data_IF_090822495690
#
_entry.id   IF_090822495690
#
_cell.length_a   1.000
_cell.length_b   1.000
_cell.length_c   1.000
_cell.angle_alpha   90.00
_cell.angle_beta   90.00
_cell.angle_gamma   90.00
#
_symmetry.space_group_name_H-M   'P 1'
#
loop_
_entity.id
_entity.type
_entity.pdbx_description
1 polymer ?
#
# COMPACT_ATOMS: atom_id res chain seq x y z
N UNK A 1 2.19 9.17 16.45
CA UNK A 1 1.51 7.95 16.05
C UNK A 1 2.22 6.60 16.58
N UNK A 2 1.73 5.51 16.41
CA UNK A 2 2.57 4.78 17.34
C UNK A 2 2.23 3.33 15.89
N UNK A 3 3.67 3.08 15.37
CA UNK A 3 3.58 2.40 14.22
C UNK A 3 3.48 0.88 14.65
N UNK A 4 2.04 -0.03 13.85
CA UNK A 4 1.93 -1.28 14.06
C UNK A 4 2.98 -2.01 14.29
N UNK A 5 3.30 -3.62 14.61
CA UNK A 5 4.31 -4.35 14.30
C UNK A 5 3.91 -4.38 13.03
N UNK A 6 3.51 -4.96 12.56
CA UNK A 6 3.18 -5.57 11.11
C UNK A 6 3.55 -4.23 10.13
N UNK A 7 3.43 -2.89 10.76
CA UNK A 7 4.23 -1.71 9.51
C UNK A 7 5.45 -1.57 9.64
N UNK A 8 6.00 -1.72 10.96
CA UNK A 8 7.57 -1.82 11.06
C UNK A 8 8.41 -2.76 10.10
N UNK A 9 7.62 -4.00 10.31
CA UNK A 9 8.37 -5.02 9.00
C UNK A 9 7.47 -5.24 7.56
N UNK A 10 6.94 -4.47 7.01
CA UNK A 10 6.39 -4.61 5.74
C UNK A 10 7.47 -4.40 4.73
N UNK A 11 7.18 -5.16 3.94
CA UNK A 11 8.17 -5.95 2.65
C UNK A 11 8.42 -4.48 1.51
N UNK A 12 8.84 -3.64 2.06
CA UNK A 12 8.95 -2.55 0.66
C UNK A 12 10.76 -2.15 0.23
N UNK A 13 11.24 -2.87 1.16
CA UNK A 13 13.01 -2.72 0.63
C UNK A 13 13.61 -2.87 0.17
N UNK A 14 13.40 -3.16 -1.19
CA UNK A 14 13.55 -3.40 -2.61
C UNK A 14 13.38 -2.02 -3.11
N UNK A 15 12.48 -1.27 -2.52
CA UNK A 15 11.77 -0.29 -2.86
C UNK A 15 12.77 1.02 -2.85
N UNK A 16 13.62 0.93 -1.76
CA UNK A 16 14.39 2.21 -1.62
C UNK A 16 15.93 1.69 -2.07
N UNK A 17 16.08 0.58 -3.45
CA UNK A 17 17.34 0.14 -3.70
C UNK A 17 17.18 0.53 -5.70
N UNK A 18 15.76 0.96 -5.56
CA UNK A 18 15.42 0.96 -6.83
C UNK A 18 16.14 2.13 -7.54
N UNK A 19 16.73 1.86 -8.79
CA UNK A 19 17.06 2.94 -9.67
C UNK A 19 16.46 3.52 -10.50
N UNK A 20 16.11 4.77 -9.94
CA UNK A 20 15.20 5.50 -10.55
C UNK A 20 15.22 6.38 -12.02
N UNK A 21 16.39 6.28 -12.88
CA UNK A 21 17.09 5.51 -14.01
C UNK A 21 16.28 4.81 -15.17
N UNK A 22 16.04 4.01 -14.11
CA UNK A 22 15.22 2.39 -15.07
C UNK A 22 14.27 2.56 -14.70
N UNK A 23 13.54 3.14 -13.68
CA UNK A 23 12.39 2.54 -13.49
C UNK A 23 11.62 4.64 -13.77
N UNK A 24 11.77 4.41 -14.86
CA UNK A 24 11.34 6.08 -15.93
C UNK A 24 10.10 5.92 -16.49
N UNK A 25 9.48 4.86 -16.46
CA UNK A 25 8.03 5.15 -16.70
C UNK A 25 7.25 4.44 -15.67
N UNK A 26 5.68 5.15 -15.61
CA UNK A 26 4.82 4.91 -14.82
C UNK A 26 4.68 2.81 -14.73
N UNK A 27 4.83 2.28 -15.57
CA UNK A 27 4.66 0.80 -15.83
C UNK A 27 5.53 0.12 -14.97
N UNK A 28 6.84 0.94 -15.14
CA UNK A 28 8.08 0.36 -13.97
C UNK A 28 7.91 0.61 -12.80
N UNK A 29 6.95 1.50 -12.38
CA UNK A 29 6.93 1.71 -11.11
C UNK A 29 5.35 0.89 -10.38
N UNK A 30 4.74 0.57 -11.46
CA UNK A 30 3.35 -0.60 -10.67
C UNK A 30 4.10 -1.23 -10.61
N UNK A 31 5.51 -2.26 -11.21
CA UNK A 31 5.69 -3.51 -11.56
C UNK A 31 6.58 -3.82 -9.61
N UNK A 32 7.32 -2.35 -9.54
CA UNK A 32 8.30 -2.70 -8.45
C UNK A 32 6.67 -2.44 -6.85
N UNK A 33 5.54 -2.08 -7.19
CA UNK A 33 4.72 -1.56 -6.54
C UNK A 33 4.08 -2.51 -6.36
N UNK A 34 3.97 -3.56 -7.22
CA UNK A 34 3.14 -4.66 -7.07
C UNK A 34 3.99 -5.82 -6.84
N UNK A 35 5.33 -5.88 -7.13
CA UNK A 35 5.95 -6.92 -6.32
C UNK A 35 6.15 -6.62 -4.86
N UNK A 36 5.97 -5.42 -3.80
CA UNK A 36 6.23 -5.17 -2.71
C UNK A 36 5.00 -5.73 -2.14
N UNK A 37 4.00 -5.42 -2.91
CA UNK A 37 2.40 -5.85 -2.27
C UNK A 37 2.18 -7.02 -2.45
N UNK A 38 2.90 -8.24 -3.45
CA UNK A 38 2.84 -9.46 -3.37
C UNK A 38 3.58 -10.63 -2.12
N UNK A 39 4.76 -9.82 -2.36
CA UNK A 39 5.64 -10.25 -1.34
C UNK A 39 5.25 -9.87 0.43
N UNK A 40 4.40 -8.52 0.74
CA UNK A 40 3.91 -8.58 2.07
C UNK A 40 2.33 -9.34 1.88
N UNK A 41 1.58 -9.40 0.69
CA UNK A 41 0.50 -10.67 1.19
C UNK A 41 1.24 -12.22 1.31
N UNK A 42 2.04 -12.34 0.57
CA UNK A 42 2.69 -13.58 1.21
C UNK A 42 2.99 -13.41 2.81
N UNK A 43 3.54 -12.62 3.23
CA UNK A 43 4.27 -12.20 4.35
C UNK A 43 3.25 -12.93 5.33
N UNK A 44 2.13 -11.83 5.25
CA UNK A 44 1.09 -12.01 5.85
C UNK A 44 0.38 -13.08 6.17
N UNK A 45 -0.18 -13.90 5.25
CA UNK A 45 -0.80 -15.30 4.68
C UNK A 45 0.01 -16.11 5.67
N UNK A 46 1.34 -15.92 5.33
CA UNK A 46 2.05 -17.40 6.02
C UNK A 46 2.54 -17.19 7.64
N UNK A 47 2.37 -15.79 8.31
CA UNK A 47 2.55 -15.66 9.33
C UNK A 47 1.44 -15.16 10.42
N UNK A 48 0.86 -14.35 9.89
CA UNK A 48 -0.62 -13.95 10.78
C UNK A 48 -1.76 -15.27 11.09
N UNK A 49 -1.48 -16.07 10.66
CA UNK A 49 -2.48 -17.25 11.13
C UNK A 49 -1.58 -17.70 12.57
N UNK A 50 -0.29 -18.01 11.96
CA UNK A 50 0.48 -18.35 13.48
C UNK A 50 0.15 -17.31 14.98
N UNK A 51 0.20 -16.11 14.96
CA UNK A 51 0.26 -15.21 15.32
C UNK A 51 -1.23 -14.87 15.91
N UNK A 52 -2.19 -15.23 15.29
CA UNK A 52 -3.94 -15.42 16.17
C UNK A 52 -3.42 -16.94 16.78
N UNK A 53 -3.54 -17.86 16.70
CA UNK A 53 -3.25 -18.98 17.14
C UNK A 53 -2.22 -18.88 18.70
N UNK A 54 -1.33 -18.25 18.41
CA UNK A 54 -0.44 -18.23 19.57
C UNK A 54 -1.27 -17.01 20.69
N UNK A 55 -1.82 -15.57 20.14
CA UNK A 55 -2.44 -15.39 20.78
C UNK A 55 -3.86 -14.56 20.56
N UNK A 56 -4.39 -15.47 21.34
CA UNK A 56 -5.95 -15.82 20.86
C UNK A 56 -7.14 -14.94 21.40
N UNK A 57 -6.59 -14.33 22.46
CA UNK A 57 -7.14 -13.19 23.67
C UNK A 57 -6.42 -11.61 22.87
N UNK A 58 -5.51 -11.44 22.14
CA UNK A 58 -4.70 -10.57 21.52
C UNK A 58 -5.92 -9.26 21.18
N UNK A 59 -7.04 -9.12 20.77
CA UNK A 59 -8.30 -8.53 20.21
C UNK A 59 -7.94 -8.26 19.24
N UNK A 60 -7.09 -9.05 18.24
CA UNK A 60 -6.99 -9.10 16.72
C UNK A 60 -8.27 -9.73 16.25
N UNK A 61 -9.65 -9.62 15.84
CA UNK A 61 -10.56 -9.61 15.43
C UNK A 61 -10.59 -9.38 13.86
N UNK A 62 -8.99 -9.07 13.22
CA UNK A 62 -8.79 -8.91 12.26
C UNK A 62 -8.82 -10.25 11.69
N UNK A 63 -9.81 -10.42 10.38
CA UNK A 63 -9.36 -11.28 9.50
C UNK A 63 -8.24 -11.20 8.60
N UNK A 64 -7.60 -12.05 8.19
CA UNK A 64 -6.48 -11.96 6.86
C UNK A 64 -6.60 -11.04 6.07
N UNK A 65 -7.95 -10.78 5.49
CA UNK A 65 -8.06 -9.96 4.65
C UNK A 65 -8.34 -7.98 4.92
N UNK A 66 -8.56 -7.91 6.28
CA UNK A 66 -8.55 -6.98 7.07
C UNK A 66 -6.68 -6.47 7.33
N UNK A 67 -5.82 -7.59 7.27
CA UNK A 67 -4.53 -7.15 7.17
C UNK A 67 -3.93 -7.10 6.34
N UNK A 68 -4.06 -7.23 5.24
CA UNK A 68 -3.79 -7.32 3.90
C UNK A 68 -4.68 -5.42 3.58
N UNK A 69 -5.87 -5.53 4.06
CA UNK A 69 -6.18 -3.96 4.03
C UNK A 69 -5.34 -2.63 4.25
N UNK A 70 -5.14 -3.33 5.75
CA UNK A 70 -3.80 -2.57 6.57
C UNK A 70 -2.67 -1.89 5.97
N UNK A 71 -1.57 -3.17 5.35
CA UNK A 71 -0.74 -3.15 4.56
C UNK A 71 -0.63 -2.28 3.05
N UNK A 72 -2.24 -2.69 2.57
CA UNK A 72 -2.34 -1.82 1.28
C UNK A 72 -2.42 -0.52 1.58
N UNK A 73 -2.73 -0.23 2.36
CA UNK A 73 -3.16 1.68 3.00
C UNK A 73 -1.80 2.04 3.01
N UNK A 74 -1.01 1.08 4.00
CA UNK A 74 0.38 1.45 4.26
C UNK A 74 1.31 1.69 3.37
N UNK A 75 1.16 0.82 2.11
CA UNK A 75 1.73 0.97 0.69
C UNK A 75 1.35 2.20 0.22
N UNK A 76 0.18 2.64 -0.12
CA UNK A 76 -0.36 3.73 -0.52
C UNK A 76 0.57 4.76 -0.35
N UNK A 77 0.51 5.00 1.60
CA UNK A 77 0.97 6.38 1.92
C UNK A 77 2.36 6.50 1.65
N UNK A 78 3.40 5.44 1.83
CA UNK A 78 4.41 5.66 0.99
C UNK A 78 4.68 5.63 0.14
N UNK A 79 3.91 5.46 -1.39
CA UNK A 79 3.77 5.95 -2.29
C UNK A 79 3.25 7.31 -2.78
N UNK A 80 2.21 7.98 -1.80
CA UNK A 80 2.11 9.17 -2.00
C UNK A 80 2.37 10.13 -0.90
N UNK A 81 3.74 9.65 -0.32
CA UNK A 81 4.48 10.40 0.42
C UNK A 81 3.55 11.12 1.81
N UNK A 82 2.97 10.07 2.03
CA UNK A 82 2.10 10.46 3.53
C UNK A 82 2.19 9.50 4.51
N UNK A 83 3.12 8.33 4.51
CA UNK A 83 3.82 7.62 5.60
C UNK A 83 4.48 8.22 6.85
N UNK A 84 3.93 7.77 8.04
CA UNK A 84 4.07 8.72 9.04
C UNK A 84 5.64 8.23 9.95
N UNK A 85 5.79 6.81 9.62
CA UNK A 85 6.58 5.86 9.94
C UNK A 85 8.23 6.84 10.09
N UNK A 86 8.55 6.95 11.04
CA UNK A 86 9.94 7.43 11.74
C UNK A 86 11.45 6.25 11.38
N UNK A 87 10.55 5.03 12.41
CA UNK A 87 11.97 4.47 12.83
C UNK A 87 12.91 4.75 13.48
N UNK A 88 14.07 4.28 13.23
CA UNK A 88 15.66 4.34 13.76
C UNK A 88 16.17 4.77 12.60
N UNK A 89 17.60 5.12 13.09
CA UNK A 89 18.24 5.94 12.27
C UNK A 89 18.82 5.10 10.83
N UNK A 90 18.55 3.82 10.96
CA UNK A 90 18.89 3.02 9.56
C UNK A 90 17.57 3.17 8.58
N UNK A 91 16.54 2.93 9.04
CA UNK A 91 15.37 3.06 8.71
C UNK A 91 14.94 4.72 8.08
N UNK A 92 15.42 5.70 9.04
CA UNK A 92 15.13 6.83 8.14
C UNK A 92 15.96 7.44 7.19
N UNK A 93 17.25 6.11 7.35
CA UNK A 93 18.14 6.82 5.96
C UNK A 93 17.37 5.96 4.91
N UNK A 94 17.00 4.52 4.86
CA UNK A 94 16.74 3.44 3.81
C UNK A 94 15.15 4.44 3.21
N UNK A 95 14.86 5.16 3.81
CA UNK A 95 13.15 6.05 3.29
C UNK A 95 13.90 7.21 2.93
N UNK A 96 14.64 7.87 3.57
CA UNK A 96 15.50 9.18 2.65
C UNK A 96 15.90 9.21 1.51
N UNK A 97 16.16 7.56 1.35
CA UNK A 97 16.72 6.78 -0.08
C UNK A 97 15.23 6.83 -0.74
N UNK A 98 14.31 6.16 -0.20
CA UNK A 98 12.99 5.72 -1.28
C UNK A 98 12.18 7.00 -1.45
N UNK A 99 12.09 7.98 -1.04
CA UNK A 99 11.52 9.38 -1.02
C UNK A 99 12.12 9.66 -1.83
N UNK A 100 13.46 9.70 -2.01
CA UNK A 100 14.55 10.68 -2.97
C UNK A 100 14.26 9.83 -4.33
N UNK A 101 14.04 8.91 -4.67
CA UNK A 101 13.98 7.88 -5.60
C UNK A 101 12.51 8.13 -5.94
N UNK A 102 11.73 8.04 -5.27
CA UNK A 102 10.29 8.34 -5.60
C UNK A 102 9.87 9.44 -6.15
N UNK A 103 10.53 10.92 -5.86
CA UNK A 103 10.48 12.13 -6.33
C UNK A 103 11.42 12.53 -7.99
N UNK A 104 11.97 11.69 -8.11
CA UNK A 104 13.01 11.76 -9.28
C UNK A 104 11.90 10.97 -10.17
N UNK A 105 11.54 10.07 -9.96
CA UNK A 105 10.18 8.41 -10.43
C UNK A 105 9.47 9.87 -11.20
N UNK A 106 8.66 10.06 -10.15
CA UNK A 106 7.69 11.12 -10.60
C UNK A 106 7.87 12.22 -10.60
N UNK A 107 9.23 12.93 -11.07
CA UNK A 107 9.53 13.95 -12.31
C UNK A 107 9.87 13.58 -13.18
N UNK A 108 10.36 12.31 -13.28
CA UNK A 108 9.95 12.21 -15.04
C UNK A 108 8.68 11.61 -15.49
N UNK A 109 7.83 10.89 -14.78
CA UNK A 109 6.73 10.50 -15.43
C UNK A 109 5.85 12.27 -15.20
N UNK A 110 6.28 12.84 -14.53
CA UNK A 110 5.32 14.20 -14.86
C UNK A 110 5.73 14.53 -16.27
N UNK A 111 7.70 14.63 -16.55
CA UNK A 111 7.74 15.18 -17.85
C UNK A 111 7.76 14.52 -18.66
N UNK A 112 7.23 13.48 -19.05
CA UNK A 112 6.63 12.80 -20.05
C UNK A 112 5.37 12.82 -20.13
N UNK A 113 4.43 13.20 -19.20
CA UNK A 113 3.47 13.63 -19.84
C UNK A 113 3.34 14.86 -20.60
N UNK A 114 1.90 14.73 -21.63
CA UNK A 114 1.35 15.82 -22.89
C UNK A 114 1.62 16.81 -22.10
N UNK A 115 1.61 18.51 -23.07
CA UNK A 115 1.70 19.56 -22.43
C UNK A 115 0.28 19.87 -21.57
N UNK A 116 -0.63 19.70 -22.37
CA UNK A 116 -2.06 19.45 -21.82
C UNK A 116 -2.10 18.76 -20.21
N UNK A 117 -2.29 17.92 -19.90
CA UNK A 117 -1.73 16.81 -18.85
C UNK A 117 -1.04 17.92 -17.70
N UNK A 118 0.12 18.12 -18.33
CA UNK A 118 1.36 18.40 -17.13
C UNK A 118 0.77 19.41 -16.63
N UNK A 119 0.19 20.71 -17.42
CA UNK A 119 -0.74 21.34 -16.77
C UNK A 119 -1.16 21.55 -15.83
N UNK A 120 -2.15 20.48 -15.44
CA UNK A 120 -2.99 19.82 -14.54
C UNK A 120 -2.19 19.83 -13.46
N UNK A 121 -0.73 19.99 -12.95
CA UNK A 121 0.21 19.29 -11.96
C UNK A 121 0.92 20.05 -11.90
N UNK A 122 1.01 21.38 -12.40
CA UNK A 122 2.32 22.75 -12.42
C UNK A 122 1.98 22.93 -10.48
N UNK A 123 1.03 22.51 -10.07
CA UNK A 123 1.35 23.20 -8.23
C UNK A 123 1.94 22.68 -7.84
N UNK A 124 2.46 21.78 -7.43
CA UNK A 124 3.65 20.77 -6.51
C UNK A 124 4.78 20.33 -7.53
N UNK A 125 5.88 20.95 -7.72
CA UNK A 125 6.41 20.76 -8.52
C UNK A 125 8.20 19.74 -7.63
N UNK A 126 7.97 19.75 -6.48
CA UNK A 126 8.73 19.03 -5.87
C UNK A 126 8.66 17.84 -5.22
N UNK A 127 7.63 17.32 -4.67
CA UNK A 127 7.11 16.55 -4.18
C UNK A 127 5.81 15.35 -5.28
N UNK A 128 5.62 16.42 -5.92
CA UNK A 128 4.02 16.06 -6.73
C UNK A 128 3.01 15.24 -6.53
N UNK A 129 3.06 15.71 -4.68
CA UNK A 129 1.97 15.21 -4.24
C UNK A 129 0.44 14.51 -5.01
N UNK A 130 0.20 15.89 -5.92
CA UNK A 130 -1.03 15.49 -6.91
C UNK A 130 -0.87 14.30 -7.61
N UNK A 131 -0.40 14.30 -8.35
CA UNK A 131 0.04 13.11 -9.35
C UNK A 131 0.27 11.97 -8.58
N UNK A 132 1.13 11.82 -7.27
CA UNK A 132 0.93 10.94 -6.47
C UNK A 132 -0.71 10.18 -6.20
N UNK A 133 -1.19 10.73 -5.78
CA UNK A 133 -2.28 11.05 -5.45
C UNK A 133 -3.21 10.12 -6.50
N UNK A 134 -3.28 10.70 -7.57
CA UNK A 134 -3.90 10.35 -8.90
C UNK A 134 -3.24 8.83 -9.57
N UNK A 135 -2.04 8.86 -9.20
CA UNK A 135 -1.18 7.68 -9.76
C UNK A 135 -1.98 6.38 -8.79
N UNK A 136 -1.75 6.75 -7.67
CA UNK A 136 -1.73 5.86 -6.46
C UNK A 136 -3.67 5.30 -6.94
N UNK A 137 -4.55 6.60 -7.02
CA UNK A 137 -5.98 6.39 -7.22
C UNK A 137 -6.41 4.86 -8.56
N UNK A 138 -5.31 5.46 -9.96
CA UNK A 138 -5.81 4.80 -11.06
C UNK A 138 -4.84 3.06 -10.82
N UNK A 139 -4.10 3.37 -10.18
CA UNK A 139 -3.47 2.09 -9.98
C UNK A 139 -3.64 0.20 -8.83
N UNK A 140 -4.44 1.77 -8.24
CA UNK A 140 -4.32 0.52 -6.75
C UNK A 140 -5.47 -0.46 -7.06
N UNK A 141 -5.96 -0.38 -7.98
CA UNK A 141 -6.30 -2.17 -8.13
C UNK A 141 -5.92 -3.27 -8.40
N UNK A 142 -4.85 -2.69 -9.50
CA UNK A 142 -3.66 -3.60 -9.51
C UNK A 142 -3.06 -4.00 -8.26
N UNK A 143 -2.26 -2.82 -7.50
CA UNK A 143 -1.83 -3.25 -6.38
C UNK A 143 -2.82 -4.45 -5.52
N UNK A 144 -3.75 -4.41 -5.41
CA UNK A 144 -5.08 -5.06 -4.53
C UNK A 144 -4.66 -6.43 -5.03
N UNK A 145 -4.71 -6.62 -6.32
CA UNK A 145 -4.84 -7.79 -7.14
C UNK A 145 -3.44 -8.50 -6.43
N UNK A 146 -2.41 -7.66 -6.52
CA UNK A 146 -1.06 -8.50 -5.75
C UNK A 146 -0.67 -8.87 -4.73
N UNK A 147 -1.25 -8.20 -3.65
CA UNK A 147 -1.25 -8.13 -2.29
C UNK A 147 -1.98 -9.02 -1.81
N UNK A 148 -3.09 -9.13 -2.32
CA UNK A 148 -4.10 -10.18 -1.95
C UNK A 148 -3.39 -11.61 -3.28
N UNK A 149 -2.86 -11.91 -3.93
CA UNK A 149 -2.86 -12.87 -4.65
C UNK A 149 -2.80 -14.30 -4.03
N UNK A 150 -2.07 -14.51 -3.02
CA UNK A 150 -2.22 -16.00 -2.07
C UNK A 150 -3.02 -15.81 -1.37
N UNK A 151 -4.18 -14.98 -1.18
CA UNK A 151 -5.09 -14.87 0.10
C UNK A 151 -5.61 -16.04 -0.02
N UNK A 152 -6.26 -16.52 1.38
CA UNK A 152 -6.92 -17.57 1.74
C UNK A 152 -8.27 -17.74 0.74
N UNK A 153 -8.83 -18.63 -0.12
CA UNK A 153 -10.65 -18.37 -0.82
C UNK A 153 -11.13 -18.34 -0.16
N UNK A 154 -11.57 -18.67 1.29
CA UNK A 154 -12.32 -18.38 1.94
C UNK A 154 -12.41 -17.24 2.81
N UNK A 155 -10.89 -16.44 2.81
CA UNK A 155 -11.25 -15.60 3.54
C UNK A 155 -11.74 -14.35 3.29
N UNK A 156 -12.75 -13.60 4.40
CA UNK A 156 -13.36 -13.10 3.79
C UNK A 156 -13.29 -11.37 4.75
N UNK A 157 -13.74 -10.11 4.11
CA UNK A 157 -13.23 -8.49 4.65
C UNK A 157 -14.21 -9.08 5.65
N UNK A 158 -13.83 -8.13 6.91
CA UNK A 158 -15.12 -8.33 8.11
C UNK A 158 -16.11 -7.54 7.94
N UNK A 159 -16.76 -6.84 6.87
CA UNK A 159 -17.80 -6.19 6.68
C UNK A 159 -18.41 -6.33 4.98
N UNK A 160 -19.51 -7.07 4.80
CA UNK A 160 -20.18 -6.97 3.45
C UNK A 160 -19.57 -5.50 2.78
N UNK A 161 -18.97 -5.49 1.61
CA UNK A 161 -18.25 -4.18 1.18
C UNK A 161 -18.51 -4.06 -0.84
N UNK A 162 -19.06 -5.52 -1.43
CA UNK A 162 -18.53 -5.96 -2.63
C UNK A 162 -20.12 -5.70 -3.07
N UNK A 163 -20.84 -3.96 -2.58
CA UNK A 163 -21.75 -3.69 -3.30
C UNK A 163 -22.73 -3.94 -2.17
N UNK A 164 -24.03 -4.18 -2.96
CA UNK A 164 -25.26 -4.09 -2.40
C UNK A 164 -25.62 -5.45 -1.16
N UNK A 165 -24.50 -5.42 -0.37
CA UNK A 165 -24.35 -6.17 0.45
C UNK A 165 -23.76 -7.67 0.74
N UNK A 166 -23.06 -7.69 -0.54
CA UNK A 166 -21.96 -8.65 -0.79
C UNK A 166 -20.78 -8.67 -0.08
N UNK A 167 -20.63 -10.41 0.51
CA UNK A 167 -19.07 -10.40 1.18
C UNK A 167 -18.02 -10.43 -0.16
N UNK A 168 -16.51 -10.38 -0.14
CA UNK A 168 -15.60 -10.64 -0.42
C UNK A 168 -15.72 -12.02 0.02
N UNK A 169 -14.67 -12.78 -1.81
CA UNK A 169 -15.52 -13.94 -2.58
C UNK A 169 -13.68 -14.50 -2.09
N UNK A 170 -12.88 -15.20 -2.81
CA UNK A 170 -12.06 -16.14 -3.25
C UNK A 170 -10.85 -14.37 -2.90
N UNK A 171 -9.61 -14.76 -1.98
CA UNK A 171 -8.86 -14.06 -2.42
C UNK A 171 -9.28 -12.79 -1.52
N UNK A 172 -9.92 -12.41 -0.74
CA UNK A 172 -10.44 -11.03 -0.20
C UNK A 172 -10.77 -10.17 -1.82
N UNK A 173 -11.48 -10.59 -2.25
CA UNK A 173 -12.04 -9.68 -3.36
C UNK A 173 -13.20 -10.07 -3.80
N UNK A 174 -14.09 -8.84 -4.56
CA UNK A 174 -14.88 -8.51 -4.62
C UNK A 174 -14.94 -9.33 -6.61
N UNK A 175 -16.30 -9.81 -6.69
CA UNK A 175 -16.72 -10.53 -7.79
C UNK A 175 -16.03 -9.92 -9.13
N UNK A 176 -16.62 -8.40 -8.79
CA UNK A 176 -15.88 -7.18 -9.94
C UNK A 176 -13.96 -6.85 -10.01
N UNK A 177 -13.55 -8.05 -9.65
CA UNK A 177 -12.22 -7.39 -8.54
C UNK A 177 -12.07 -6.03 -8.36
N UNK A 178 -13.14 -5.38 -7.90
CA UNK A 178 -13.01 -4.11 -7.16
C UNK A 178 -12.07 -3.98 -5.81
N UNK A 179 -11.43 -2.90 -4.95
CA UNK A 179 -10.85 -2.87 -3.83
C UNK A 179 -11.86 -2.75 -2.95
N UNK A 180 -12.14 -4.16 -2.23
CA UNK A 180 -13.22 -4.01 -1.17
C UNK A 180 -13.18 -2.89 0.26
N UNK A 181 -11.86 -2.39 0.31
CA UNK A 181 -11.24 -1.58 1.27
C UNK A 181 -11.04 0.23 0.30
N UNK A 182 -11.30 1.09 1.61
CA UNK A 182 -11.17 2.21 1.66
C UNK A 182 -10.37 3.12 2.38
N UNK A 183 -9.58 1.91 3.40
CA UNK A 183 -8.61 2.03 4.69
C UNK A 183 -7.54 3.07 3.71
N UNK A 184 -7.05 2.81 2.28
CA UNK A 184 -5.73 3.98 2.01
C UNK A 184 -6.78 5.32 1.69
N UNK A 185 -7.66 5.93 2.18
CA UNK A 185 -8.44 7.04 2.00
C UNK A 185 -8.18 7.42 3.38
N UNK A 186 -8.83 6.24 4.31
CA UNK A 186 -8.38 6.71 6.14
C UNK A 186 -7.05 7.42 6.45
N UNK A 187 -6.78 8.61 7.02
CA UNK A 187 -5.48 8.89 7.55
C UNK A 187 -4.82 7.84 8.67
N UNK A 188 -3.52 7.72 8.31
CA UNK A 188 -2.62 6.81 8.89
C UNK A 188 -2.67 6.43 10.26
N UNK A 189 -2.87 7.74 10.86
CA UNK A 189 -2.60 7.86 12.69
C UNK A 189 -4.10 7.39 12.64
N UNK A 190 -5.05 7.44 12.34
CA UNK A 190 -6.39 6.51 12.76
C UNK A 190 -6.36 5.08 12.89
N UNK A 191 -5.63 4.85 11.15
CA UNK A 191 -5.64 3.45 10.70
C UNK A 191 -4.90 2.51 12.10
N UNK A 192 -3.88 3.03 12.38
CA UNK A 192 -2.82 3.04 13.31
C UNK A 192 -3.41 2.80 14.86
N UNK A 193 -4.24 3.62 15.23
CA UNK A 193 -5.12 3.38 16.14
C UNK A 193 -6.11 2.63 16.80
N UNK A 194 -6.47 2.58 15.51
CA UNK A 194 -7.96 1.44 15.05
C UNK A 194 -7.14 -0.19 15.08
N UNK A 195 -5.98 -0.34 14.88
CA UNK A 195 -5.10 -1.75 14.53
C UNK A 195 -4.69 -1.97 16.45
N UNK A 196 -4.60 -1.05 17.00
CA UNK A 196 -3.69 -0.97 18.42
C UNK A 196 -5.28 -1.06 19.59
N UNK A 197 -5.88 -0.88 18.88
CA UNK A 197 -7.38 -1.34 20.07
C UNK A 197 -7.89 -2.51 19.91
#
# INVERSE_FOLDING_TARGET
ACAPYRRLHLCDQHLSHMQAEKINTKDNLLLEVCLAALHEGQSIKTHYPKYDEQYPFSGSVSTTCTMLARSFADIGDIIRGKDLYSGNSKEKKKRDELEKNLKEIFKQIHSGLSKEKRSHYNGDTTNYYQLREDWWNNNRKMVWYAITCEAPKDSKYFRPTCGSGEWTKDNCRCVKNDVPTYFDYVPQYLRWFEEWA
#
